data_IF_151343123723
#
_entry.id   IF_151343123723
#
_cell.length_a   1.000
_cell.length_b   1.000
_cell.length_c   1.000
_cell.angle_alpha   90.00
_cell.angle_beta   90.00
_cell.angle_gamma   90.00
#
_symmetry.space_group_name_H-M   'P 1'
#
loop_
_entity.id
_entity.type
_entity.pdbx_description
1 polymer ?
#
# COMPACT_ATOMS: atom_id res chain seq x y z
N UNK A 1 -10.44 -6.77 -20.36
CA UNK A 1 -11.51 -6.31 -19.69
C UNK A 1 -11.60 -6.77 -17.85
N UNK A 2 -11.20 -7.78 -17.85
CA UNK A 2 -10.91 -8.41 -16.44
C UNK A 2 -9.03 -8.27 -15.79
N UNK A 3 -8.17 -7.37 -16.23
CA UNK A 3 -7.14 -6.92 -15.66
C UNK A 3 -7.49 -5.62 -15.42
N UNK A 4 -8.72 -4.65 -15.43
CA UNK A 4 -8.98 -3.71 -15.15
C UNK A 4 -9.63 -3.39 -13.63
N UNK A 5 -10.55 -5.08 -13.63
CA UNK A 5 -11.24 -4.82 -11.95
C UNK A 5 -10.03 -5.39 -11.09
N UNK A 6 -8.95 -6.23 -11.46
CA UNK A 6 -8.18 -6.71 -10.41
C UNK A 6 -7.06 -5.89 -9.95
N UNK A 7 -6.50 -4.66 -10.75
CA UNK A 7 -6.27 -3.20 -9.99
C UNK A 7 -6.84 -2.26 -9.43
N UNK A 8 -8.31 -2.32 -9.63
CA UNK A 8 -8.88 -1.92 -8.86
C UNK A 8 -9.29 -2.37 -7.38
N UNK A 9 -9.19 -3.59 -7.39
CA UNK A 9 -9.89 -3.76 -6.12
C UNK A 9 -8.32 -3.90 -5.34
N UNK A 10 -7.55 -3.72 -5.83
CA UNK A 10 -5.72 -3.69 -4.78
C UNK A 10 -5.94 -1.99 -4.82
N UNK A 11 -6.23 -1.02 -5.51
CA UNK A 11 -5.86 0.40 -5.50
C UNK A 11 -7.21 0.57 -4.11
N UNK A 12 -8.33 0.18 -4.34
CA UNK A 12 -9.21 0.71 -3.60
C UNK A 12 -9.01 1.00 -2.04
N UNK A 13 -8.64 -0.54 -1.47
CA UNK A 13 -7.51 -0.75 0.04
C UNK A 13 -6.48 0.07 -0.27
N UNK A 14 -5.51 0.00 -0.66
CA UNK A 14 -4.62 1.05 -0.78
C UNK A 14 -4.66 2.53 -0.83
N UNK A 15 -5.88 2.79 -1.62
CA UNK A 15 -6.06 4.66 -1.52
C UNK A 15 -6.67 4.77 -0.29
N UNK A 16 -7.51 3.95 0.21
CA UNK A 16 -7.99 4.43 1.70
C UNK A 16 -7.34 4.26 2.74
N UNK A 17 -6.21 3.28 2.67
CA UNK A 17 -4.80 3.55 3.68
C UNK A 17 -4.07 5.18 3.10
N UNK A 18 -3.93 5.35 1.96
CA UNK A 18 -3.04 6.41 2.16
C UNK A 18 -3.85 7.91 2.20
N UNK A 19 -4.87 7.86 2.00
CA UNK A 19 -5.54 9.26 2.31
C UNK A 19 -5.99 8.70 4.52
N UNK A 20 -6.17 7.58 4.73
CA UNK A 20 -5.98 7.85 6.15
C UNK A 20 -4.81 8.52 6.82
N UNK A 21 -3.65 7.62 6.31
CA UNK A 21 -2.40 8.28 6.53
C UNK A 21 -2.27 9.60 6.11
N UNK A 22 -2.42 10.05 5.06
CA UNK A 22 -2.18 11.67 5.19
C UNK A 22 -3.06 12.60 5.96
N UNK A 23 -4.22 12.05 6.19
CA UNK A 23 -5.21 12.46 7.15
C UNK A 23 -4.66 12.72 8.60
N UNK A 24 -3.84 11.26 9.22
CA UNK A 24 -3.21 11.29 9.78
C UNK A 24 -2.46 12.38 10.61
N UNK A 25 -1.32 12.68 9.66
CA UNK A 25 -0.67 14.10 9.84
C UNK A 25 -1.06 15.24 9.72
N UNK A 26 -2.16 15.36 8.81
CA UNK A 26 -2.39 17.22 8.56
C UNK A 26 -4.14 16.87 7.94
N UNK A 27 -4.86 17.59 8.37
CA UNK A 27 -6.09 17.97 7.98
C UNK A 27 -5.70 18.46 6.77
N UNK A 28 -6.19 17.88 5.69
CA UNK A 28 -6.13 17.79 4.22
C UNK A 28 -7.63 17.73 3.04
N UNK A 29 -6.90 18.85 2.23
CA UNK A 29 -8.47 19.03 1.17
C UNK A 29 -8.32 17.68 0.43
N UNK A 30 -9.16 17.73 -0.47
CA UNK A 30 -8.84 16.55 -1.51
C UNK A 30 -7.89 16.36 -2.69
N UNK A 31 -7.26 17.60 -2.83
CA UNK A 31 -6.46 18.02 -4.22
C UNK A 31 -5.03 18.02 -3.52
N UNK A 32 -4.67 18.00 -1.64
CA UNK A 32 -3.61 17.84 -1.29
C UNK A 32 -3.64 16.57 -0.87
N UNK A 33 -4.55 15.48 -0.84
CA UNK A 33 -4.74 14.10 -0.51
C UNK A 33 -4.00 13.74 -1.81
N UNK A 34 -4.68 14.05 -3.11
CA UNK A 34 -3.57 13.92 -3.97
C UNK A 34 -2.57 13.60 -4.27
N UNK A 35 -2.03 15.09 -3.99
CA UNK A 35 -0.60 15.29 -4.40
C UNK A 35 0.57 14.56 -3.12
N UNK A 36 -0.56 14.28 -2.18
CA UNK A 36 0.82 13.92 -0.73
C UNK A 36 0.91 12.33 -1.37
N UNK A 37 -0.52 11.71 -1.95
CA UNK A 37 -0.20 10.28 -2.47
C UNK A 37 0.56 10.03 -3.69
N UNK A 38 0.18 11.16 -4.71
CA UNK A 38 1.77 11.08 -5.72
C UNK A 38 3.11 11.25 -5.44
N UNK A 39 3.63 12.25 -4.21
CA UNK A 39 4.66 12.47 -3.52
C UNK A 39 5.19 11.15 -3.00
N UNK A 40 4.42 10.32 -2.17
CA UNK A 40 4.74 8.75 -1.25
C UNK A 40 5.10 8.22 -1.90
N UNK A 41 4.02 7.98 -3.42
CA UNK A 41 4.67 7.15 -4.55
C UNK A 41 5.84 6.51 -5.11
N UNK A 42 6.70 8.00 -4.69
CA UNK A 42 7.86 8.78 -5.63
C UNK A 42 7.44 8.80 -7.32
N UNK A 43 6.10 9.40 -7.20
CA UNK A 43 5.77 9.82 -8.81
C UNK A 43 5.00 8.44 -9.56
N UNK A 44 4.65 7.46 -8.80
CA UNK A 44 4.85 6.36 -9.66
C UNK A 44 3.15 6.50 -9.70
N UNK A 45 2.42 7.16 -9.25
CA UNK A 45 1.09 6.50 -8.58
C UNK A 45 0.48 8.26 -8.39
N UNK A 46 -1.18 8.99 -8.77
CA UNK A 46 -1.37 9.73 -8.68
C UNK A 46 -2.92 9.29 -8.79
N UNK A 47 -4.21 9.39 -7.88
CA UNK A 47 -4.80 8.96 -7.48
C UNK A 47 -5.81 9.95 -8.47
N UNK A 48 -6.70 9.83 -8.97
CA UNK A 48 -7.88 10.79 -9.73
C UNK A 48 -8.97 11.64 -8.59
N UNK A 49 -10.00 12.33 -8.99
CA UNK A 49 -10.61 12.99 -8.66
C UNK A 49 -11.90 12.01 -8.49
N UNK A 50 -12.06 11.41 -9.23
CA UNK A 50 -12.93 10.21 -9.49
C UNK A 50 -12.90 9.25 -8.88
N UNK A 51 -11.79 8.82 -7.66
CA UNK A 51 -11.23 7.38 -7.01
C UNK A 51 -11.54 8.69 -5.82
N UNK A 52 -10.64 9.81 -5.42
CA UNK A 52 -10.57 10.30 -4.13
C UNK A 52 -12.11 11.03 -3.22
N UNK A 53 -13.18 11.81 -4.57
CA UNK A 53 -14.41 11.96 -3.78
C UNK A 53 -15.33 11.15 -3.23
N UNK A 54 -15.23 9.91 -4.06
CA UNK A 54 -16.70 9.50 -3.61
C UNK A 54 -15.95 8.38 -2.68
N UNK A 55 -14.68 8.01 -2.45
CA UNK A 55 -13.66 7.50 -1.18
C UNK A 55 -14.26 8.20 0.31
N UNK A 56 -13.86 9.96 0.44
CA UNK A 56 -13.68 10.80 1.00
C UNK A 56 -15.54 10.96 1.47
N UNK A 57 -16.40 10.84 0.40
CA UNK A 57 -17.97 10.59 0.49
C UNK A 57 -18.00 9.66 1.44
N UNK A 58 -18.10 8.58 1.08
CA UNK A 58 -17.96 6.66 1.83
C UNK A 58 -17.48 6.96 2.67
N UNK A 59 -16.59 7.66 3.09
CA UNK A 59 -15.52 7.50 4.45
C UNK A 59 -16.06 8.61 6.11
N UNK A 60 -16.78 9.91 5.14
CA UNK A 60 -17.36 11.18 5.73
C UNK A 60 -18.68 10.46 6.39
N UNK A 61 -19.92 9.19 5.56
CA UNK A 61 -20.68 8.40 6.01
C UNK A 61 -20.15 7.54 7.11
N UNK A 62 -19.35 7.24 6.60
CA UNK A 62 -18.85 5.59 7.78
C UNK A 62 -18.49 6.39 9.26
N UNK A 63 -18.65 7.87 9.04
CA UNK A 63 -17.72 8.61 10.49
C UNK A 63 -16.11 8.14 10.84
N UNK A 64 -15.30 8.02 9.59
CA UNK A 64 -13.94 7.71 9.93
C UNK A 64 -13.49 8.85 9.63
N UNK A 65 -13.88 9.82 8.71
CA UNK A 65 -13.61 11.48 8.98
C UNK A 65 -14.66 12.12 8.99
N UNK A 66 -14.18 13.49 9.09
CA UNK A 66 -14.80 14.89 8.77
C UNK A 66 -14.66 15.64 8.31
N UNK A 67 -15.88 16.76 7.39
CA UNK A 67 -15.13 17.45 6.25
C UNK A 67 -15.22 18.55 7.28
N UNK A 68 -14.56 19.85 7.01
CA UNK A 68 -14.55 20.81 7.71
C UNK A 68 -15.18 22.05 7.29
N UNK A 69 -15.07 22.98 7.61
CA UNK A 69 -15.90 24.47 7.02
C UNK A 69 -14.76 25.33 5.72
N UNK A 70 -13.35 25.05 6.06
CA UNK A 70 -12.35 25.32 5.07
C UNK A 70 -12.09 24.39 4.18
N UNK A 71 -13.37 23.49 3.52
CA UNK A 71 -12.82 22.60 2.97
C UNK A 71 -12.51 20.82 3.06
N UNK A 72 -11.52 21.41 4.29
CA UNK A 72 -10.18 19.97 4.13
C UNK A 72 -10.88 18.92 5.15
N UNK A 73 -10.46 17.73 4.76
CA UNK A 73 -10.95 16.88 5.86
C UNK A 73 -10.06 16.50 7.25
N UNK A 74 -10.34 15.87 7.81
CA UNK A 74 -9.77 15.29 9.12
C UNK A 74 -10.02 13.95 9.98
N UNK A 75 -9.24 13.13 10.65
CA UNK A 75 -9.75 11.70 10.85
C UNK A 75 -10.98 12.08 12.21
N UNK A 76 -11.46 11.80 11.97
CA UNK A 76 -12.43 11.51 13.53
C UNK A 76 -11.73 9.92 14.22
N UNK A 77 -11.99 9.96 15.75
CA UNK A 77 -11.67 9.02 16.82
C UNK A 77 -11.33 7.62 16.16
N UNK A 78 -12.48 7.38 15.35
CA UNK A 78 -12.90 5.80 14.74
C UNK A 78 -11.74 6.04 13.40
N UNK A 79 -11.41 6.97 12.74
CA UNK A 79 -10.26 7.27 11.99
C UNK A 79 -9.14 6.91 12.29
N UNK A 80 -8.48 7.69 13.24
CA UNK A 80 -7.64 7.36 14.46
C UNK A 80 -6.68 5.86 14.58
N UNK A 81 -7.79 5.38 15.17
CA UNK A 81 -8.07 4.07 15.14
C UNK A 81 -7.93 3.07 13.87
N UNK A 82 -8.40 2.90 13.18
CA UNK A 82 -8.19 2.29 11.97
C UNK A 82 -7.03 2.50 11.18
N UNK A 83 -6.46 3.77 11.15
CA UNK A 83 -5.29 4.39 10.66
C UNK A 83 -4.37 3.39 11.68
N UNK A 84 -4.28 3.80 12.89
CA UNK A 84 -3.25 2.59 13.62
C UNK A 84 -3.41 0.96 13.09
N UNK A 85 -4.31 0.68 13.41
CA UNK A 85 -4.63 -0.94 12.69
C UNK A 85 -3.86 -1.14 11.52
N UNK A 86 -3.78 -0.03 10.70
CA UNK A 86 -3.02 -0.91 9.14
C UNK A 86 -1.34 -0.18 9.49
N UNK A 87 -1.26 0.58 10.39
CA UNK A 87 0.20 0.77 11.02
C UNK A 87 0.71 -0.57 12.48
N UNK A 88 -0.13 -1.32 12.62
CA UNK A 88 0.26 -2.26 13.36
C UNK A 88 1.23 -3.32 12.51
N UNK A 89 2.58 -4.14 13.08
CA UNK A 89 3.03 -4.82 12.57
C UNK A 89 2.61 -6.58 12.14
N UNK A 90 1.24 -6.50 12.52
CA UNK A 90 0.38 -7.46 12.42
C UNK A 90 -0.44 -7.00 10.82
N UNK A 91 -0.82 -5.66 10.44
CA UNK A 91 -1.54 -5.54 9.35
C UNK A 91 -1.21 -4.37 8.34
N UNK A 92 0.23 -4.14 7.23
CA UNK A 92 0.50 -3.86 6.69
C UNK A 92 -0.19 -3.94 5.35
N UNK A 93 -0.72 -2.44 4.80
CA UNK A 93 -1.39 -1.95 4.19
C UNK A 93 -0.67 -2.51 2.45
N UNK A 94 0.65 -2.81 2.16
CA UNK A 94 0.88 -3.33 1.29
C UNK A 94 1.43 -4.48 1.07
N UNK A 95 0.95 -5.90 2.09
CA UNK A 95 1.13 -6.96 2.09
C UNK A 95 0.94 -7.25 3.84
N UNK A 96 -0.29 -7.94 4.08
CA UNK A 96 -0.61 -8.48 5.36
C UNK A 96 -2.40 -9.31 5.23
N UNK A 97 -2.23 -10.92 4.75
CA UNK A 97 -2.39 -11.69 5.74
C UNK A 97 -0.59 -12.15 5.81
N UNK A 98 -0.14 -12.31 6.92
CA UNK A 98 0.87 -13.00 7.15
C UNK A 98 0.77 -14.62 7.29
N UNK A 99 1.39 -15.18 6.22
CA UNK A 99 1.42 -16.32 6.45
C UNK A 99 0.19 -17.15 7.16
N UNK A 100 -0.66 -17.86 7.22
CA UNK A 100 -1.05 -18.43 8.67
C UNK A 100 -0.38 -20.03 8.72
N UNK A 101 0.24 -20.40 7.72
CA UNK A 101 0.98 -21.51 7.14
C UNK A 101 2.15 -21.40 6.86
N UNK A 102 2.96 -22.54 7.05
CA UNK A 102 4.45 -22.87 5.78
C UNK A 102 4.31 -22.50 4.60
N UNK A 103 3.20 -23.06 3.69
CA UNK A 103 2.87 -23.13 2.60
C UNK A 103 2.69 -21.66 2.48
N UNK A 104 1.93 -20.89 3.06
CA UNK A 104 1.69 -19.58 2.48
C UNK A 104 2.94 -18.61 2.42
N UNK A 105 4.34 -19.02 3.79
CA UNK A 105 5.41 -18.75 3.59
C UNK A 105 6.28 -19.06 2.52
N UNK A 106 5.89 -20.25 1.94
CA UNK A 106 6.71 -20.51 0.65
C UNK A 106 6.27 -20.12 -0.24
N UNK A 107 4.68 -19.98 -0.60
CA UNK A 107 4.24 -19.16 -2.02
C UNK A 107 4.62 -17.97 -1.98
N UNK A 108 5.13 -16.60 -0.80
CA UNK A 108 5.10 -15.47 -0.69
C UNK A 108 6.57 -15.54 -1.20
N UNK A 109 7.43 -16.28 -0.51
CA UNK A 109 9.00 -16.50 -1.22
C UNK A 109 8.92 -16.90 -2.57
N UNK A 110 8.51 -17.43 -3.10
CA UNK A 110 7.92 -17.61 -4.13
C UNK A 110 7.71 -16.57 -5.38
N UNK A 111 6.77 -16.02 -4.92
CA UNK A 111 6.27 -14.81 -5.35
C UNK A 111 7.95 -13.59 -5.68
N UNK A 112 8.43 -13.11 -4.44
CA UNK A 112 9.68 -12.81 -4.52
C UNK A 112 10.34 -13.25 -5.59
N UNK A 113 10.62 -14.45 -5.66
CA UNK A 113 11.82 -14.97 -6.52
C UNK A 113 11.61 -15.02 -7.49
N UNK A 114 9.87 -14.84 -8.22
CA UNK A 114 9.69 -14.95 -9.47
C UNK A 114 10.05 -13.30 -10.23
N UNK A 115 9.64 -12.41 -8.99
CA UNK A 115 9.93 -10.72 -9.39
C UNK A 115 11.41 -10.64 -9.50
N UNK A 116 12.45 -11.29 -8.86
CA UNK A 116 14.04 -11.04 -9.23
C UNK A 116 14.23 -11.55 -10.40
N UNK A 117 13.49 -12.65 -10.99
CA UNK A 117 13.98 -13.33 -12.11
C UNK A 117 13.43 -12.88 -13.32
N UNK A 118 12.20 -11.93 -13.15
CA UNK A 118 11.32 -11.08 -14.25
C UNK A 118 12.15 -9.90 -14.40
N UNK A 119 12.71 -9.46 -12.68
CA UNK A 119 13.97 -7.99 -13.35
C UNK A 119 15.31 -8.61 -13.58
N UNK A 120 15.88 -10.03 -13.70
CA UNK A 120 16.94 -9.96 -14.10
C UNK A 120 17.23 -10.44 -15.99
N UNK A 121 15.84 -10.95 -16.43
CA UNK A 121 15.42 -11.00 -17.53
C UNK A 121 15.50 -9.49 -18.49
N UNK A 122 14.71 -8.57 -17.54
CA UNK A 122 14.52 -7.43 -18.09
C UNK A 122 15.48 -6.08 -18.07
N UNK A 123 16.57 -6.39 -16.31
CA UNK A 123 17.32 -5.49 -16.21
C UNK A 123 18.45 -6.21 -15.89
N UNK A 124 19.54 -7.02 -16.23
CA UNK A 124 20.05 -7.84 -15.83
C UNK A 124 21.10 -6.72 -14.56
N UNK A 125 21.37 -6.04 -15.17
CA UNK A 125 22.52 -5.20 -14.35
C UNK A 125 22.12 -4.73 -13.17
N UNK A 126 20.74 -4.63 -12.76
CA UNK A 126 19.97 -3.93 -11.89
C UNK A 126 20.36 -5.02 -10.46
N UNK A 127 20.68 -6.60 -10.49
CA UNK A 127 20.83 -7.17 -9.40
C UNK A 127 22.18 -7.58 -9.26
N UNK A 128 23.06 -7.02 -10.24
CA UNK A 128 24.33 -7.27 -9.76
C UNK A 128 25.11 -6.36 -8.33
N UNK A 129 24.67 -5.61 -7.86
CA UNK A 129 25.02 -5.13 -6.55
C UNK A 129 24.54 -6.16 -4.97
N UNK A 130 23.65 -6.69 -5.42
CA UNK A 130 22.66 -7.72 -4.34
C UNK A 130 23.15 -9.54 -4.43
N UNK A 131 24.16 -9.31 -5.57
CA UNK A 131 24.30 -11.10 -5.55
C UNK A 131 24.93 -11.89 -4.61
N UNK A 132 25.43 -11.09 -3.42
CA UNK A 132 26.34 -11.56 -1.97
C UNK A 132 25.32 -11.58 -1.65
N UNK A 133 23.96 -11.39 -1.58
CA UNK A 133 23.12 -10.93 0.24
C UNK A 133 22.43 -12.28 -0.09
N UNK A 134 21.91 -12.07 -2.03
CA UNK A 134 21.07 -13.00 -2.55
C UNK A 134 21.75 -14.14 -2.03
N UNK A 135 22.86 -14.93 -2.43
CA UNK A 135 23.34 -16.07 -2.44
C UNK A 135 23.45 -16.18 -0.73
N UNK A 136 23.24 -15.17 0.18
CA UNK A 136 23.36 -15.60 1.85
C UNK A 136 22.10 -15.94 2.00
N UNK A 137 21.18 -15.48 1.74
CA UNK A 137 19.67 -15.61 2.12
C UNK A 137 19.53 -17.01 1.55
N UNK A 138 19.62 -17.77 0.33
CA UNK A 138 19.78 -19.05 -0.43
C UNK A 138 20.30 -19.93 0.49
N UNK A 139 21.21 -19.71 0.98
CA UNK A 139 21.83 -21.00 1.80
C UNK A 139 21.72 -20.56 3.23
N UNK A 140 21.03 -19.95 4.10
CA UNK A 140 19.95 -19.71 5.12
C UNK A 140 19.07 -20.59 5.16
N UNK A 141 18.46 -20.66 3.87
CA UNK A 141 16.91 -21.06 3.31
C UNK A 141 17.46 -22.62 3.19
N UNK A 142 18.63 -22.92 2.68
CA UNK A 142 18.75 -24.26 2.50
C UNK A 142 19.34 -25.13 3.52
N UNK A 143 19.48 -24.59 4.74
CA UNK A 143 20.02 -24.82 6.32
C UNK A 143 18.60 -25.39 7.15
N UNK A 144 17.60 -25.10 6.98
CA UNK A 144 16.30 -25.17 7.61
C UNK A 144 15.87 -26.54 7.54
#
# INVERSE_FOLDING_TARGET
MLAALWEFGRRRRGLRFWVLYTLKHSPSTGAEIMDEVERMSFGLWRPSPGSIYPLLEQLSKEGVIRKRDDGKYELTEKGREEVESFLNPVFPPFSLQAPRSVDGVLDEISAYVSYLEDLARTKSDSLKPYSSRIKELAERLSKL
#
